data_IF_981001305945
#
_entry.id   IF_981001305945
#
_cell.length_a   1.000
_cell.length_b   1.000
_cell.length_c   1.000
_cell.angle_alpha   90.00
_cell.angle_beta   90.00
_cell.angle_gamma   90.00
#
_symmetry.space_group_name_H-M   'P 1'
#
loop_
_entity.id
_entity.type
_entity.pdbx_description
1 polymer ?
#
# COMPACT_ATOMS: atom_id res chain seq x y z
N UNK A 1 -13.96 9.82 8.78
CA UNK A 1 -15.85 10.04 8.20
C UNK A 1 -15.59 9.61 7.07
N UNK A 2 -16.91 10.09 6.19
CA UNK A 2 -16.39 9.19 5.01
C UNK A 2 -16.15 10.41 4.15
N UNK A 3 -15.26 10.20 3.12
CA UNK A 3 -14.50 11.00 1.79
C UNK A 3 -16.24 11.58 1.20
N UNK A 4 -16.07 12.94 1.21
CA UNK A 4 -16.95 13.51 0.67
C UNK A 4 -16.47 14.09 -0.82
N UNK A 5 -17.19 14.56 -2.11
CA UNK A 5 -16.75 15.17 -3.08
C UNK A 5 -16.14 16.45 -3.09
N UNK A 6 -14.65 16.68 -3.04
CA UNK A 6 -14.52 18.09 -2.72
C UNK A 6 -14.62 18.32 -4.02
N UNK A 7 -15.50 20.00 -3.25
CA UNK A 7 -15.84 21.10 -4.14
C UNK A 7 -14.85 21.37 -4.99
N UNK A 8 -13.89 21.29 -5.58
CA UNK A 8 -12.59 21.79 -6.16
C UNK A 8 -11.97 21.35 -7.58
N UNK A 9 -11.21 21.54 -8.39
CA UNK A 9 -10.14 20.92 -8.80
C UNK A 9 -8.70 21.08 -8.10
N UNK A 10 -8.50 19.94 -8.09
CA UNK A 10 -6.77 19.82 -7.55
C UNK A 10 -5.60 20.93 -9.05
N UNK A 11 -6.24 20.08 -9.84
CA UNK A 11 -5.19 20.43 -10.87
C UNK A 11 -5.54 21.40 -11.65
N UNK A 12 -4.00 22.18 -11.87
CA UNK A 12 -5.06 23.37 -13.10
C UNK A 12 -4.95 22.54 -14.38
N UNK A 13 -5.84 23.25 -15.33
CA UNK A 13 -6.43 22.66 -16.77
C UNK A 13 -5.01 21.88 -17.28
N UNK A 14 -4.17 22.65 -17.98
CA UNK A 14 -2.80 22.27 -18.25
C UNK A 14 -2.25 20.84 -17.54
N UNK A 15 -2.58 20.48 -16.15
CA UNK A 15 -1.84 19.81 -15.77
C UNK A 15 -2.44 18.62 -16.05
N UNK A 16 -4.39 18.58 -15.79
CA UNK A 16 -4.81 17.82 -16.42
C UNK A 16 -4.70 17.28 -17.69
N UNK A 17 -4.53 18.04 -18.77
CA UNK A 17 -4.50 17.88 -19.61
C UNK A 17 -3.01 16.85 -20.29
N UNK A 18 -1.70 17.20 -19.17
CA UNK A 18 -0.57 16.50 -19.30
C UNK A 18 -0.68 15.30 -19.02
N UNK A 19 -1.84 14.88 -17.56
CA UNK A 19 -1.68 13.75 -17.14
C UNK A 19 -2.74 12.66 -17.99
N UNK A 20 -3.21 13.33 -18.72
CA UNK A 20 -3.93 12.87 -19.95
C UNK A 20 -3.81 12.17 -20.94
N UNK A 21 -3.70 10.76 -20.34
CA UNK A 21 -2.69 9.59 -21.29
C UNK A 21 -3.79 8.69 -21.31
N UNK A 22 -3.92 8.24 -23.14
CA UNK A 22 -5.21 7.31 -23.73
C UNK A 22 -5.00 6.04 -24.14
N UNK A 23 -3.69 5.21 -23.29
CA UNK A 23 -3.41 4.00 -23.14
C UNK A 23 -3.62 2.84 -22.01
N UNK A 24 -4.04 1.92 -21.65
CA UNK A 24 -3.66 1.03 -20.78
C UNK A 24 -2.09 1.38 -19.98
N UNK A 25 -1.35 1.37 -20.74
CA UNK A 25 0.12 1.36 -20.11
C UNK A 25 0.48 2.75 -19.76
N UNK A 26 -0.19 3.69 -19.52
CA UNK A 26 0.22 4.96 -19.11
C UNK A 26 -1.13 5.51 -18.09
N UNK A 27 -2.17 4.64 -17.78
CA UNK A 27 -3.12 4.76 -16.72
C UNK A 27 -2.80 4.52 -15.38
N UNK A 28 -1.18 4.14 -15.37
CA UNK A 28 -1.21 4.54 -13.52
C UNK A 28 -1.08 6.13 -13.52
N UNK A 29 -0.97 6.34 -12.04
CA UNK A 29 -0.40 7.80 -11.53
C UNK A 29 -0.18 7.45 -10.43
N UNK A 30 0.90 8.07 -10.05
CA UNK A 30 1.35 7.84 -8.62
C UNK A 30 1.72 9.25 -8.02
N UNK A 31 1.54 9.50 -7.13
CA UNK A 31 1.66 10.98 -5.64
C UNK A 31 2.75 11.08 -4.61
N UNK A 32 3.50 11.48 -4.79
CA UNK A 32 4.68 11.54 -3.84
C UNK A 32 6.05 13.04 -3.77
N UNK A 33 6.77 13.08 -2.49
CA UNK A 33 7.55 13.85 -2.94
C UNK A 33 8.77 13.83 -3.69
N UNK A 34 9.26 13.26 -4.38
CA UNK A 34 10.16 12.84 -5.28
C UNK A 34 11.40 13.68 -4.73
N UNK A 35 11.58 14.99 -4.80
CA UNK A 35 12.61 15.52 -4.26
C UNK A 35 12.98 16.06 -2.86
N UNK A 36 12.09 15.34 -2.23
CA UNK A 36 12.18 15.57 -0.71
C UNK A 36 12.19 17.08 -0.32
N UNK A 37 11.57 17.84 -0.77
CA UNK A 37 11.29 19.66 -0.56
C UNK A 37 10.19 19.74 0.12
N UNK A 38 9.36 18.76 0.48
CA UNK A 38 8.03 18.25 1.31
C UNK A 38 6.48 18.66 0.30
N UNK A 39 6.94 19.04 -0.78
CA UNK A 39 5.76 19.21 -1.78
C UNK A 39 5.96 18.05 -2.39
N UNK A 40 4.28 17.41 -2.56
CA UNK A 40 3.74 16.24 -3.23
C UNK A 40 3.88 16.71 -4.78
N UNK A 41 4.45 15.85 -5.52
CA UNK A 41 4.97 15.70 -7.00
C UNK A 41 3.97 14.62 -7.43
N UNK A 42 3.84 14.56 -8.85
CA UNK A 42 3.43 13.69 -9.83
C UNK A 42 3.32 13.18 -10.58
N UNK A 43 3.97 11.25 -10.46
CA UNK A 43 4.64 10.78 -10.93
C UNK A 43 3.89 9.75 -12.33
N UNK A 44 3.76 10.01 -13.22
CA UNK A 44 3.10 9.37 -14.61
C UNK A 44 3.82 9.08 -15.53
N UNK A 45 3.18 7.96 -16.45
CA UNK A 45 3.87 7.76 -17.87
C UNK A 45 3.61 8.03 -18.91
N UNK A 46 4.42 8.16 -20.38
CA UNK A 46 4.06 8.87 -21.54
C UNK A 46 4.31 7.58 -22.83
N UNK A 47 3.66 7.51 -23.11
CA UNK A 47 3.87 6.46 -24.39
C UNK A 47 5.06 7.28 -24.84
N UNK A 48 6.36 6.81 -25.69
CA UNK A 48 7.83 7.37 -25.97
C UNK A 48 7.13 6.80 -27.60
N UNK A 49 7.04 7.76 -28.66
CA UNK A 49 6.67 7.49 -29.68
C UNK A 49 7.67 6.94 -30.73
N UNK A 50 8.76 6.55 -30.16
CA UNK A 50 10.16 5.85 -31.20
C UNK A 50 9.96 4.29 -30.62
N UNK A 51 9.79 3.99 -29.04
CA UNK A 51 10.06 2.90 -28.99
C UNK A 51 8.32 2.25 -28.60
N UNK A 52 7.93 2.55 -28.46
CA UNK A 52 6.02 2.34 -28.11
C UNK A 52 6.25 1.94 -26.76
N UNK A 53 6.81 1.98 -26.38
CA UNK A 53 6.64 1.92 -24.40
C UNK A 53 6.52 2.92 -23.85
N UNK A 54 6.19 3.06 -22.39
CA UNK A 54 5.62 3.68 -21.60
C UNK A 54 7.04 4.43 -21.26
N UNK A 55 7.59 5.43 -20.76
CA UNK A 55 8.42 6.27 -20.45
C UNK A 55 7.68 7.00 -19.33
N UNK A 56 8.06 6.79 -17.58
CA UNK A 56 8.68 7.50 -17.02
C UNK A 56 8.93 8.97 -16.74
N UNK A 57 8.00 9.91 -16.18
CA UNK A 57 8.05 11.00 -16.44
C UNK A 57 7.74 11.68 -15.00
N UNK A 58 7.78 13.08 -14.38
CA UNK A 58 7.16 13.49 -13.26
C UNK A 58 7.27 15.18 -13.23
N UNK A 59 6.38 15.30 -12.66
CA UNK A 59 6.26 17.18 -12.87
C UNK A 59 6.37 17.25 -11.18
N UNK A 60 7.30 18.32 -11.27
CA UNK A 60 7.93 18.90 -9.90
C UNK A 60 6.79 19.52 -9.18
N UNK A 61 6.45 19.49 -7.93
CA UNK A 61 5.66 20.72 -7.84
C UNK A 61 6.38 21.44 -6.87
N UNK A 62 6.68 23.25 -7.07
CA UNK A 62 7.69 23.72 -6.30
C UNK A 62 6.15 25.10 -5.22
N UNK A 63 5.65 24.88 -5.05
CA UNK A 63 4.50 26.05 -4.50
C UNK A 63 4.95 25.93 -2.83
N UNK A 64 5.71 25.29 -2.33
CA UNK A 64 5.82 24.67 -0.87
C UNK A 64 4.51 24.34 0.18
N UNK A 65 5.06 23.70 0.98
CA UNK A 65 4.22 23.05 1.91
C UNK A 65 3.06 23.68 2.13
N UNK A 66 2.24 22.61 2.13
CA UNK A 66 0.47 23.64 2.74
C UNK A 66 -0.23 24.53 1.32
N UNK A 67 0.36 24.79 0.82
CA UNK A 67 -0.27 25.70 -0.68
C UNK A 67 -0.42 24.78 -1.79
N UNK A 68 -1.37 25.44 -2.14
CA UNK A 68 -1.95 24.94 -3.75
C UNK A 68 -0.89 24.84 -4.61
N UNK A 69 -0.28 23.45 -5.24
CA UNK A 69 0.60 23.32 -5.91
C UNK A 69 0.92 24.06 -7.47
N UNK A 70 1.96 24.10 -7.67
CA UNK A 70 2.11 24.69 -9.23
C UNK A 70 3.16 23.91 -9.66
N UNK A 71 3.24 23.11 -10.86
CA UNK A 71 3.96 22.39 -11.42
C UNK A 71 5.06 23.17 -12.15
N UNK A 72 6.05 22.62 -12.68
CA UNK A 72 6.90 23.18 -13.43
C UNK A 72 6.33 21.76 -14.69
N UNK A 73 6.75 22.82 -15.82
CA UNK A 73 6.69 22.34 -17.23
C UNK A 73 7.45 22.91 -18.19
N UNK A 74 8.25 22.13 -18.77
CA UNK A 74 8.12 20.60 -19.27
C UNK A 74 8.64 19.79 -18.03
N UNK A 75 7.37 18.18 -18.10
CA UNK A 75 7.92 17.45 -17.17
C UNK A 75 9.59 17.05 -17.08
N UNK A 76 9.95 16.08 -15.80
CA UNK A 76 11.53 15.92 -16.09
C UNK A 76 11.19 14.18 -16.48
N UNK A 77 11.49 14.05 -17.74
CA UNK A 77 11.72 12.88 -17.95
C UNK A 77 12.72 11.87 -17.16
N UNK A 78 12.20 10.78 -16.81
CA UNK A 78 13.63 9.69 -16.05
C UNK A 78 14.00 8.61 -16.73
N UNK A 79 13.90 8.73 -18.25
CA UNK A 79 14.48 7.60 -18.91
C UNK A 79 14.47 5.95 -18.71
N UNK A 80 13.07 5.95 -17.49
CA UNK A 80 12.97 4.49 -17.38
C UNK A 80 11.99 4.04 -17.84
N UNK A 81 11.82 3.19 -19.04
CA UNK A 81 11.18 2.55 -20.04
C UNK A 81 10.04 1.45 -19.54
N UNK A 82 9.09 1.13 -20.10
CA UNK A 82 8.60 -0.33 -20.19
C UNK A 82 8.08 -0.10 -18.44
N UNK A 83 7.60 0.80 -17.97
CA UNK A 83 7.14 1.35 -16.96
C UNK A 83 5.20 0.73 -17.04
N UNK A 84 4.83 -0.20 -16.40
CA UNK A 84 3.55 -0.17 -16.78
C UNK A 84 2.46 0.60 -15.70
N UNK A 85 3.10 -0.14 -14.20
CA UNK A 85 3.19 0.38 -12.83
C UNK A 85 3.89 0.54 -11.97
N UNK A 86 3.90 1.23 -10.84
CA UNK A 86 5.11 1.70 -10.36
C UNK A 86 4.37 2.76 -8.72
N UNK A 87 5.10 2.17 -7.74
CA UNK A 87 4.93 2.78 -6.08
C UNK A 87 6.11 3.60 -5.76
N UNK A 88 5.90 4.87 -5.18
CA UNK A 88 6.88 5.57 -4.79
C UNK A 88 6.70 5.03 -2.90
N UNK A 89 7.78 4.52 -2.79
CA UNK A 89 7.71 3.67 -1.72
C UNK A 89 9.78 3.67 -0.45
N UNK A 90 9.89 3.85 -0.01
CA UNK A 90 11.63 4.25 1.00
C UNK A 90 11.68 2.78 1.20
N UNK A 91 11.96 2.67 0.03
CA UNK A 91 12.68 0.78 -0.04
C UNK A 91 14.11 0.85 1.14
N UNK A 92 14.53 1.83 1.18
CA UNK A 92 16.32 1.12 1.51
C UNK A 92 16.32 2.06 3.33
N UNK A 93 14.79 2.50 3.53
CA UNK A 93 14.75 3.22 4.98
C UNK A 93 16.05 4.63 5.15
N UNK A 94 16.04 5.05 3.76
CA UNK A 94 16.77 6.54 3.84
C UNK A 94 16.05 7.36 3.81
N UNK A 95 14.98 7.48 4.08
CA UNK A 95 13.44 8.91 4.61
C UNK A 95 13.62 9.48 3.14
N UNK A 96 13.80 8.55 1.99
CA UNK A 96 13.55 9.32 0.40
C UNK A 96 12.73 8.50 -0.10
N UNK A 97 11.40 9.11 -1.01
CA UNK A 97 10.75 7.73 -2.08
C UNK A 97 11.31 7.27 -3.18
N UNK A 98 11.90 6.29 -3.19
CA UNK A 98 12.50 5.64 -3.98
C UNK A 98 11.08 4.82 -4.84
N UNK A 99 11.29 4.30 -6.05
CA UNK A 99 10.50 3.89 -7.32
C UNK A 99 10.51 2.27 -7.33
N UNK A 100 9.80 1.69 -7.13
CA UNK A 100 9.15 0.61 -7.39
C UNK A 100 8.64 -0.24 -8.73
N UNK A 101 9.11 -0.42 -9.66
CA UNK A 101 8.90 -0.50 -11.20
C UNK A 101 8.57 -1.75 -11.68
N UNK A 102 7.15 -2.11 -12.39
CA UNK A 102 6.67 -3.08 -13.00
C UNK A 102 6.11 -2.94 -13.97
N UNK A 103 7.23 -3.95 -15.61
CA UNK A 103 6.61 -3.84 -16.85
C UNK A 103 6.13 -5.07 -17.44
N UNK A 104 5.97 -5.36 -18.42
CA UNK A 104 5.39 -6.32 -19.07
C UNK A 104 6.50 -6.97 -19.66
N UNK A 105 6.62 -8.28 -19.29
CA UNK A 105 7.56 -9.10 -20.17
C UNK A 105 9.08 -8.89 -19.12
N UNK A 106 9.07 -8.15 -18.14
CA UNK A 106 10.56 -7.12 -17.76
C UNK A 106 10.34 -7.90 -16.40
N UNK A 107 11.55 -7.76 -15.64
CA UNK A 107 11.46 -8.10 -14.35
C UNK A 107 11.02 -6.70 -13.32
N UNK A 108 10.57 -7.02 -12.35
CA UNK A 108 10.10 -6.09 -11.32
C UNK A 108 11.28 -5.58 -10.73
N UNK A 109 11.25 -3.70 -10.69
CA UNK A 109 13.17 -3.61 -10.50
C UNK A 109 13.03 -2.51 -9.60
N UNK A 110 13.25 -2.06 -8.24
CA UNK A 110 13.24 -0.64 -7.52
C UNK A 110 14.44 0.40 -8.36
N UNK A 111 14.32 1.32 -8.30
CA UNK A 111 15.29 2.84 -8.96
C UNK A 111 15.31 3.45 -7.51
N UNK A 112 16.47 3.55 -6.97
CA UNK A 112 17.19 4.01 -5.82
C UNK A 112 16.71 5.68 -6.29
N UNK A 113 16.03 6.55 -5.23
CA UNK A 113 16.79 7.88 -5.71
C UNK A 113 17.50 8.69 -4.42
N UNK A 114 18.30 9.58 -4.91
CA UNK A 114 19.12 10.58 -4.56
C UNK A 114 18.67 11.45 -3.78
N UNK A 115 17.11 11.57 -3.47
CA UNK A 115 16.50 12.65 -2.75
C UNK A 115 16.58 13.96 -3.10
N UNK A 116 16.28 13.67 -4.50
CA UNK A 116 16.60 15.20 -5.49
C UNK A 116 15.97 14.87 -7.20
N UNK A 117 15.11 13.80 -6.65
CA UNK A 117 14.62 13.39 -8.08
C UNK A 117 15.79 12.86 -9.08
N UNK A 118 16.80 12.32 -8.73
CA UNK A 118 18.11 11.45 -9.59
C UNK A 118 17.61 10.17 -9.22
N UNK A 119 17.36 9.44 -10.19
CA UNK A 119 17.23 8.03 -9.88
C UNK A 119 18.16 6.81 -10.72
N UNK A 120 18.52 5.93 -9.97
CA UNK A 120 19.40 5.17 -10.16
C UNK A 120 18.82 3.38 -10.28
N UNK A 121 19.40 2.63 -10.93
CA UNK A 121 19.22 0.97 -10.90
C UNK A 121 19.27 0.62 -9.26
N UNK A 122 18.68 0.34 -8.49
CA UNK A 122 18.62 -0.04 -7.48
C UNK A 122 18.93 -1.99 -7.62
N UNK A 123 17.55 -2.62 -7.00
CA UNK A 123 17.52 -3.90 -7.28
C UNK A 123 16.73 -4.34 -8.12
N UNK A 124 17.07 -5.82 -8.56
CA UNK A 124 15.53 -6.67 -9.14
C UNK A 124 14.85 -7.05 -8.25
N UNK A 125 13.78 -7.58 -8.31
CA UNK A 125 12.85 -7.98 -7.30
C UNK A 125 12.73 -9.30 -7.75
N UNK A 126 12.86 -10.59 -7.06
CA UNK A 126 13.26 -12.20 -7.59
C UNK A 126 11.77 -12.81 -6.62
N UNK A 127 11.06 -13.10 -8.23
CA UNK A 127 9.32 -14.08 -7.22
C UNK A 127 10.29 -15.77 -7.17
N UNK A 128 10.00 -16.22 -6.53
CA UNK A 128 10.59 -17.49 -6.50
C UNK A 128 9.72 -18.75 -7.54
N UNK A 129 10.36 -19.41 -8.13
CA UNK A 129 10.20 -20.00 -9.59
C UNK A 129 8.95 -19.17 -10.37
N UNK A 130 8.52 -18.43 -10.06
CA UNK A 130 7.34 -17.54 -11.14
C UNK A 130 7.71 -16.83 -12.13
N UNK A 131 7.74 -17.27 -13.30
CA UNK A 131 7.97 -17.21 -14.40
C UNK A 131 6.43 -15.88 -15.12
N UNK A 132 5.82 -15.22 -14.13
CA UNK A 132 4.38 -14.32 -14.34
C UNK A 132 4.52 -13.36 -15.59
N UNK A 133 5.80 -13.28 -16.78
CA UNK A 133 5.90 -12.31 -17.83
C UNK A 133 4.83 -11.99 -18.60
N UNK A 134 3.79 -12.56 -18.53
CA UNK A 134 2.67 -12.58 -19.44
C UNK A 134 1.79 -11.72 -18.42
N UNK A 135 1.29 -10.60 -18.98
CA UNK A 135 0.02 -9.77 -18.92
C UNK A 135 0.34 -8.77 -18.32
N UNK A 136 -0.47 -7.55 -18.77
CA UNK A 136 -0.62 -6.17 -17.40
C UNK A 136 -1.10 -6.54 -16.32
N UNK A 137 -0.04 -5.82 -15.69
CA UNK A 137 -1.24 -6.12 -14.01
C UNK A 137 -0.58 -4.74 -13.22
N UNK A 138 -1.61 -4.36 -12.29
CA UNK A 138 -1.05 -3.35 -11.71
C UNK A 138 -0.56 -3.27 -9.95
N UNK A 139 0.52 -3.49 -9.66
CA UNK A 139 1.25 -3.41 -8.30
C UNK A 139 1.02 -2.32 -6.94
N UNK A 140 0.60 -2.99 -6.12
CA UNK A 140 1.36 -2.31 -4.66
C UNK A 140 1.82 -2.53 -4.06
N UNK A 141 2.89 -1.89 -2.79
CA UNK A 141 4.00 -2.34 -2.29
C UNK A 141 3.66 -1.64 -0.78
N UNK A 142 4.06 -2.53 0.32
CA UNK A 142 3.91 -1.76 1.37
C UNK A 142 4.07 -3.05 2.54
N UNK A 143 4.50 -2.98 3.46
CA UNK A 143 4.34 -4.05 5.36
C UNK A 143 2.90 -4.33 5.25
N UNK A 144 2.21 -5.64 4.34
CA UNK A 144 0.59 -5.86 4.58
C UNK A 144 0.68 -6.76 6.37
N UNK A 145 2.07 -7.18 6.53
CA UNK A 145 1.71 -8.33 7.02
C UNK A 145 2.87 -7.86 8.41
N UNK A 146 2.55 -6.97 8.31
CA UNK A 146 3.61 -6.31 9.51
C UNK A 146 4.93 -6.59 10.10
N UNK A 147 5.55 -7.10 9.29
CA UNK A 147 6.84 -8.03 9.57
C UNK A 147 7.91 -6.60 9.14
N UNK A 148 7.76 -5.66 9.51
CA UNK A 148 8.69 -4.46 8.58
C UNK A 148 9.65 -4.95 7.64
N UNK A 149 9.18 -5.42 6.35
CA UNK A 149 9.14 -5.78 5.16
C UNK A 149 8.08 -5.23 4.19
N UNK A 150 8.34 -4.43 2.49
CA UNK A 150 7.87 -4.16 1.96
C UNK A 150 7.21 -6.11 0.93
N UNK A 151 6.12 -5.79 1.33
CA UNK A 151 5.42 -6.85 0.42
C UNK A 151 5.19 -6.27 -0.78
N UNK A 152 4.26 -7.21 -1.68
CA UNK A 152 3.96 -6.61 -3.17
C UNK A 152 2.52 -7.59 -3.25
N UNK A 153 1.61 -6.38 -3.34
CA UNK A 153 0.24 -7.29 -4.69
C UNK A 153 0.75 -6.89 -6.00
N UNK A 154 0.13 -8.03 -6.93
CA UNK A 154 0.18 -7.94 -8.29
C UNK A 154 -1.90 -8.23 -8.69
N UNK A 155 -2.24 -7.29 -9.15
CA UNK A 155 -3.59 -7.48 -9.84
C UNK A 155 -3.51 -7.60 -11.59
N UNK A 156 -4.62 -8.53 -11.81
CA UNK A 156 -4.55 -8.14 -13.76
C UNK A 156 -5.93 -9.52 -13.70
N UNK A 157 -6.50 -8.91 -15.27
CA UNK A 157 -7.16 -10.09 -15.66
C UNK A 157 -6.76 -11.06 -16.36
N UNK A 158 -5.70 -11.58 -16.38
CA UNK A 158 -5.12 -12.26 -17.06
C UNK A 158 -6.12 -13.89 -16.99
N UNK A 159 -6.22 -14.63 -17.78
CA UNK A 159 -7.12 -15.62 -17.28
C UNK A 159 -6.13 -16.69 -16.55
N UNK A 160 -4.92 -16.54 -16.60
CA UNK A 160 -3.83 -17.08 -16.18
C UNK A 160 -3.46 -16.31 -14.39
N UNK A 161 -3.87 -15.64 -13.93
CA UNK A 161 -3.71 -14.52 -13.14
C UNK A 161 -5.07 -13.71 -12.42
N UNK A 162 -6.02 -14.33 -12.60
CA UNK A 162 -7.46 -13.67 -11.93
C UNK A 162 -7.84 -13.29 -10.59
N UNK A 163 -7.45 -11.78 -10.65
CA UNK A 163 -7.61 -10.53 -9.25
C UNK A 163 -6.25 -10.55 -8.57
N UNK A 164 -6.31 -10.41 -7.58
CA UNK A 164 -5.07 -9.63 -6.91
C UNK A 164 -4.47 -11.06 -6.00
N UNK A 165 -3.10 -11.06 -6.45
CA UNK A 165 -2.02 -11.83 -5.66
C UNK A 165 -1.51 -11.34 -4.90
N UNK A 166 -0.97 -11.92 -3.52
CA UNK A 166 0.30 -11.55 -2.44
C UNK A 166 1.53 -12.20 -2.32
N UNK A 167 2.43 -11.23 -2.80
CA UNK A 167 3.77 -11.90 -2.34
C UNK A 167 4.76 -11.59 -1.09
N UNK A 168 4.60 -12.00 -0.20
CA UNK A 168 5.20 -11.82 1.18
C UNK A 168 7.43 -12.10 0.84
N UNK A 169 7.72 -10.61 1.12
CA UNK A 169 8.92 -10.44 1.13
C UNK A 169 9.97 -11.33 2.60
N UNK A 170 10.23 -12.56 2.01
CA UNK A 170 10.80 -13.60 2.86
C UNK A 170 12.54 -13.04 3.27
N UNK A 171 12.83 -11.68 2.51
CA UNK A 171 14.47 -11.78 2.28
C UNK A 171 14.82 -10.32 2.90
N UNK A 172 15.37 -9.29 2.15
CA UNK A 172 15.70 -7.87 2.79
C UNK A 172 15.36 -6.97 1.56
N UNK A 173 15.51 -5.61 1.84
CA UNK A 173 15.42 -4.44 1.36
C UNK A 173 16.75 -4.72 -0.08
N UNK A 174 18.24 -4.84 0.58
CA UNK A 174 18.32 -5.35 -0.21
C UNK A 174 19.05 -6.38 -1.13
N UNK A 175 18.40 -7.62 -0.46
CA UNK A 175 18.31 -8.72 -1.15
C UNK A 175 17.14 -8.97 -1.02
N UNK A 176 16.09 -8.76 -1.65
CA UNK A 176 14.99 -8.86 -1.80
C UNK A 176 13.99 -10.51 -2.59
N UNK A 177 13.37 -11.01 -1.76
CA UNK A 177 12.84 -12.26 -2.05
C UNK A 177 11.62 -12.59 -2.06
N UNK A 178 10.77 -12.82 -2.65
CA UNK A 178 9.35 -12.88 -2.65
C UNK A 178 9.04 -14.59 -3.00
N UNK A 179 8.04 -14.63 -2.19
CA UNK A 179 7.16 -16.55 -1.72
C UNK A 179 6.02 -15.83 -2.15
N UNK A 180 5.42 -16.87 -3.12
CA UNK A 180 3.99 -16.63 -3.20
C UNK A 180 3.87 -17.66 -2.22
N UNK A 181 2.52 -16.94 -1.40
CA UNK A 181 2.02 -17.16 0.05
C UNK A 181 0.80 -18.70 -0.08
N UNK A 182 0.61 -19.74 0.27
CA UNK A 182 -0.33 -20.85 0.25
C UNK A 182 -1.51 -19.73 0.87
N UNK A 183 -2.89 -20.66 0.58
CA UNK A 183 -3.01 -21.26 -0.87
C UNK A 183 -2.93 -20.88 -2.05
N UNK A 184 -2.29 -19.76 -2.74
CA UNK A 184 -1.60 -19.19 -3.95
C UNK A 184 -1.06 -20.70 -4.53
N UNK A 185 -1.12 -20.99 -5.57
CA UNK A 185 -0.38 -22.29 -6.53
C UNK A 185 0.19 -21.80 -7.57
N UNK A 186 1.20 -21.99 -7.95
CA UNK A 186 1.75 -21.21 -9.09
C UNK A 186 2.11 -21.89 -10.18
N UNK A 187 1.07 -22.65 -11.01
CA UNK A 187 0.99 -23.74 -12.42
C UNK A 187 1.70 -23.56 -13.47
N UNK A 188 3.32 -23.71 -13.78
CA UNK A 188 3.54 -24.18 -14.60
C UNK A 188 3.37 -24.40 -15.92
N UNK A 189 2.22 -25.24 -15.70
CA UNK A 189 1.09 -25.92 -17.43
C UNK A 189 0.09 -24.44 -17.00
N UNK A 190 0.37 -23.43 -17.67
CA UNK A 190 -0.29 -22.36 -18.12
C UNK A 190 0.39 -20.93 -17.43
N UNK A 191 1.03 -20.77 -16.96
CA UNK A 191 2.22 -19.87 -16.26
C UNK A 191 1.38 -18.69 -15.50
N UNK A 192 0.67 -20.02 -14.93
CA UNK A 192 -0.43 -18.95 -13.98
C UNK A 192 -0.48 -19.17 -12.59
N UNK A 193 -1.50 -18.31 -11.66
CA UNK A 193 -1.33 -18.20 -10.22
C UNK A 193 -3.27 -18.94 -10.05
N UNK A 194 -3.14 -19.62 -8.97
CA UNK A 194 -4.65 -20.36 -8.76
C UNK A 194 -4.80 -20.06 -7.36
N UNK A 195 -5.90 -19.71 -7.25
CA UNK A 195 -6.12 -19.33 -5.67
C UNK A 195 -5.73 -18.46 -5.25
N UNK A 196 -5.45 -17.17 -5.83
CA UNK A 196 -5.00 -15.89 -5.81
C UNK A 196 -5.79 -15.58 -3.94
N UNK A 197 -4.95 -14.56 -3.70
CA UNK A 197 -5.76 -13.53 -2.32
C UNK A 197 -6.95 -13.21 -2.04
N UNK A 198 -6.93 -12.24 -2.90
CA UNK A 198 -8.41 -11.59 -3.43
C UNK A 198 -8.69 -12.10 -5.42
N UNK A 199 -9.94 -12.98 -5.39
CA UNK A 199 -10.79 -13.40 -6.17
C UNK A 199 -10.78 -12.83 -7.07
N UNK A 200 -11.13 -12.71 -8.32
CA UNK A 200 -11.47 -11.44 -9.11
C UNK A 200 -12.78 -12.38 -9.80
N UNK A 201 -14.03 -12.26 -9.44
CA UNK A 201 -15.01 -13.04 -10.47
C UNK A 201 -16.06 -12.55 -10.89
N UNK A 202 -16.01 -11.17 -10.99
CA UNK A 202 -16.88 -9.49 -12.22
C UNK A 202 -15.65 -9.93 -13.87
N UNK A 203 -14.77 -10.37 -14.02
CA UNK A 203 -13.99 -10.25 -15.24
C UNK A 203 -13.15 -8.31 -15.23
N UNK A 204 -12.95 -7.99 -14.52
CA UNK A 204 -12.36 -6.76 -13.86
C UNK A 204 -11.06 -6.43 -13.59
N UNK A 205 -10.32 -5.19 -13.61
CA UNK A 205 -8.63 -5.11 -13.70
C UNK A 205 -8.54 -4.29 -12.32
N UNK A 206 -8.81 -5.30 -11.20
CA UNK A 206 -8.58 -4.43 -9.79
C UNK A 206 -7.15 -3.54 -9.51
N UNK A 207 -7.32 -2.93 -9.16
CA UNK A 207 -6.15 -1.58 -9.14
C UNK A 207 -5.75 -1.32 -7.32
N UNK A 208 -5.06 -2.09 -7.04
CA UNK A 208 -4.74 -2.20 -5.72
C UNK A 208 -3.99 -0.78 -5.35
N UNK A 209 -4.59 -0.32 -3.75
CA UNK A 209 -3.76 1.15 -3.62
C UNK A 209 -3.97 0.76 -1.94
N UNK A 210 -2.72 1.15 -1.06
CA UNK A 210 -2.57 0.69 0.42
C UNK A 210 -2.42 1.63 1.15
N UNK A 211 -3.33 1.94 2.28
CA UNK A 211 -3.63 3.18 2.63
C UNK A 211 -4.41 2.62 4.23
N UNK A 212 -3.25 3.00 5.16
CA UNK A 212 -4.16 3.01 6.79
C UNK A 212 -5.92 3.91 6.94
N UNK A 213 -6.34 3.69 5.86
CA UNK A 213 -7.71 4.55 5.92
C UNK A 213 -8.79 4.69 7.20
N UNK A 214 -8.51 3.75 8.32
CA UNK A 214 -9.35 3.68 9.51
C UNK A 214 -8.45 4.60 10.57
N UNK A 215 -7.35 5.16 10.33
CA UNK A 215 -6.76 5.25 11.44
C UNK A 215 -6.06 4.30 12.34
N UNK A 216 -6.07 2.66 12.62
CA UNK A 216 -6.23 2.11 13.33
C UNK A 216 -4.72 2.27 13.89
N UNK A 217 -3.46 1.88 12.64
CA UNK A 217 -2.28 2.35 12.48
C UNK A 217 -1.16 0.86 11.49
N UNK A 218 -2.63 0.23 11.14
CA UNK A 218 -2.23 -0.68 9.77
C UNK A 218 -2.47 -0.56 8.25
N UNK A 219 -1.92 -0.74 7.52
CA UNK A 219 -1.94 -0.57 5.94
C UNK A 219 -3.22 -1.38 5.58
N UNK A 220 -4.39 -0.39 5.23
CA UNK A 220 -5.77 -1.88 4.24
C UNK A 220 -5.36 -1.83 3.07
N UNK A 221 -6.11 -2.53 2.55
CA UNK A 221 -6.23 -2.67 0.93
C UNK A 221 -7.65 -1.75 0.24
N UNK A 222 -7.08 -1.15 -0.59
CA UNK A 222 -8.27 -0.39 -1.17
C UNK A 222 -8.26 -1.44 -2.89
N UNK A 223 -9.19 -2.21 -3.02
CA UNK A 223 -9.18 -2.36 -4.61
C UNK A 223 -10.11 -1.70 -5.45
N UNK A 224 -9.77 -1.13 -6.13
CA UNK A 224 -10.72 -0.26 -7.38
C UNK A 224 -10.87 -1.44 -8.24
N UNK A 225 -12.07 -1.81 -8.12
CA UNK A 225 -13.01 -2.84 -9.17
C UNK A 225 -13.53 -2.41 -10.42
N UNK A 226 -13.49 -2.41 -11.80
CA UNK A 226 -14.12 -2.03 -12.54
C UNK A 226 -15.60 -3.04 -13.19
N UNK A 227 -16.48 -2.94 -12.90
CA UNK A 227 -17.60 -4.29 -12.86
C UNK A 227 -17.86 -4.53 -14.39
N UNK A 228 -18.27 -5.82 -14.99
CA UNK A 228 -18.72 -6.16 -15.98
C UNK A 228 -19.89 -6.77 -15.91
N UNK A 229 -21.14 -6.76 -16.45
CA UNK A 229 -21.54 -5.74 -17.90
C UNK A 229 -22.44 -5.12 -17.22
N UNK A 230 -22.91 -4.77 -16.03
CA UNK A 230 -23.88 -4.05 -15.93
C UNK A 230 -24.28 -3.18 -14.85
N UNK A 231 -23.05 -2.35 -14.60
CA UNK A 231 -23.17 -1.21 -13.56
C UNK A 231 -21.96 -0.17 -13.97
N UNK A 232 -22.32 0.94 -14.31
CA UNK A 232 -21.52 2.40 -14.76
C UNK A 232 -21.02 2.53 -13.39
N UNK A 233 -19.30 2.34 -13.83
CA UNK A 233 -19.06 3.71 -12.41
C UNK A 233 -18.49 2.51 -11.71
N UNK A 234 -16.82 2.83 -11.56
CA UNK A 234 -15.67 1.95 -10.83
C UNK A 234 -16.03 1.90 -9.37
N UNK A 235 -15.97 0.54 -8.67
CA UNK A 235 -16.89 -0.23 -7.32
C UNK A 235 -14.79 0.55 -6.92
N UNK A 236 -14.99 0.83 -5.22
CA UNK A 236 -13.98 0.59 -4.71
C UNK A 236 -14.50 -0.47 -3.18
N UNK A 237 -13.60 -1.76 -3.11
CA UNK A 237 -13.75 -2.07 -2.22
C UNK A 237 -12.65 -1.97 -0.89
N UNK A 238 -13.04 -1.89 0.18
CA UNK A 238 -12.36 -1.37 1.13
C UNK A 238 -11.71 -2.88 1.78
N UNK A 239 -10.87 -3.27 1.71
CA UNK A 239 -10.59 -4.78 2.83
C UNK A 239 -9.85 -4.36 4.00
N UNK A 240 -9.99 -4.27 5.52
CA UNK A 240 -9.50 -3.85 6.06
C UNK A 240 -8.53 -4.91 6.86
N UNK A 241 -7.51 -4.41 7.19
CA UNK A 241 -6.26 -5.26 7.68
C UNK A 241 -6.56 -5.33 9.16
N UNK A 242 -6.12 -6.29 9.97
CA UNK A 242 -6.30 -5.91 11.32
C UNK A 242 -5.11 -6.07 12.16
N UNK A 243 -3.91 -6.08 11.30
CA UNK A 243 -2.68 -5.31 11.89
C UNK A 243 -2.12 -6.69 12.67
N UNK A 244 -2.47 -7.97 12.16
CA UNK A 244 -1.84 -9.12 12.65
C UNK A 244 -0.37 -9.48 12.28
N UNK A 245 1.01 -9.39 13.13
CA UNK A 245 1.90 -10.01 12.15
C UNK A 245 1.86 -11.73 11.66
N UNK A 246 1.86 -11.86 10.46
CA UNK A 246 1.85 -12.96 9.80
C UNK A 246 2.94 -12.91 9.05
N UNK A 247 3.39 -14.51 8.64
CA UNK A 247 4.68 -14.93 7.90
C UNK A 247 4.43 -16.37 7.47
N UNK A 248 4.80 -16.90 6.11
CA UNK A 248 4.21 -17.65 5.31
C UNK A 248 2.54 -18.06 5.34
N UNK A 249 1.90 -17.20 5.27
CA UNK A 249 -0.12 -16.96 5.26
C UNK A 249 -0.41 -15.52 5.14
N UNK A 250 -1.51 -15.43 4.51
CA UNK A 250 -1.88 -14.04 3.97
C UNK A 250 -2.00 -13.54 5.34
N UNK A 251 -1.87 -12.31 5.04
CA UNK A 251 -1.87 -11.03 6.02
C UNK A 251 -3.18 -11.42 6.11
N UNK A 252 -3.54 -10.30 7.76
CA UNK A 252 -4.93 -10.38 7.97
C UNK A 252 -5.86 -9.18 7.57
N UNK A 253 -5.73 -9.40 6.45
CA UNK A 253 -6.90 -8.77 5.61
C UNK A 253 -7.95 -9.74 5.10
N UNK A 254 -9.28 -8.68 5.57
CA UNK A 254 -10.26 -9.50 5.11
C UNK A 254 -10.17 -9.55 3.49
N UNK A 255 -10.71 -11.33 2.81
CA UNK A 255 -10.97 -10.86 1.52
C UNK A 255 -12.22 -10.40 0.74
N UNK A 256 -12.91 -10.54 1.78
CA UNK A 256 -14.35 -9.94 0.44
C UNK A 256 -14.62 -8.54 0.36
N UNK A 257 -13.96 -7.75 1.38
CA UNK A 257 -13.92 -6.17 1.27
C UNK A 257 -15.35 -5.98 1.38
N UNK A 258 -15.45 -4.62 1.93
CA UNK A 258 -16.61 -3.95 1.78
C UNK A 258 -16.89 -2.85 0.85
N UNK A 259 -17.70 -2.53 0.30
CA UNK A 259 -17.93 -1.98 -1.17
C UNK A 259 -18.73 0.19 -0.24
N UNK A 260 -18.06 0.66 -0.94
CA UNK A 260 -18.37 2.18 -0.98
C UNK A 260 -18.44 2.69 0.64
N UNK A 261 -17.80 2.33 1.70
CA UNK A 261 -17.46 2.23 3.21
C UNK A 261 -17.15 3.26 3.19
N UNK A 262 -16.54 4.47 2.25
CA UNK A 262 -16.16 5.57 2.77
C UNK A 262 -16.37 6.39 1.38
N UNK A 263 -17.57 6.51 0.71
CA UNK A 263 -17.74 7.02 -0.26
C UNK A 263 -17.40 7.86 -1.18
N UNK A 264 -16.33 6.78 -1.50
CA UNK A 264 -15.68 6.29 -2.84
C UNK A 264 -16.21 6.23 -4.43
N UNK A 265 -17.68 5.70 -4.28
CA UNK A 265 -18.40 6.00 -5.20
C UNK A 265 -18.66 6.97 -6.34
N UNK A 266 -18.94 6.19 -7.31
CA UNK A 266 -19.61 6.83 -8.57
C UNK A 266 -18.73 8.15 -9.47
N UNK A 267 -18.22 7.60 -10.77
CA UNK A 267 -18.73 8.44 -11.62
C UNK A 267 -19.48 8.09 -12.32
N UNK A 268 -20.83 8.67 -12.25
CA UNK A 268 -22.09 8.99 -13.33
C UNK A 268 -21.43 8.39 -14.40
N UNK A 269 -21.67 7.37 -15.28
CA UNK A 269 -21.72 7.19 -16.71
C UNK A 269 -22.37 6.03 -17.40
N UNK A 270 -23.68 6.66 -17.32
CA UNK A 270 -24.51 5.48 -18.30
C UNK A 270 -23.79 5.29 -19.52
N UNK A 271 -22.80 5.00 -19.93
CA UNK A 271 -21.81 4.34 -21.03
C UNK A 271 -21.54 2.87 -20.82
N UNK A 272 -21.60 1.96 -21.13
CA UNK A 272 -21.41 0.48 -21.19
C UNK A 272 -19.91 0.13 -22.05
N UNK A 273 -18.89 0.75 -21.84
CA UNK A 273 -17.52 0.87 -22.41
C UNK A 273 -16.67 -0.03 -21.41
N UNK A 274 -15.90 -0.87 -22.02
CA UNK A 274 -14.97 -1.97 -20.92
C UNK A 274 -13.93 -0.91 -20.58
N UNK A 275 -13.72 0.21 -21.60
CA UNK A 275 -12.36 1.14 -20.76
C UNK A 275 -13.27 1.95 -20.17
N UNK A 276 -14.07 2.01 -19.82
CA UNK A 276 -14.93 3.03 -19.57
C UNK A 276 -15.38 3.08 -17.26
N UNK A 277 -15.11 1.47 -17.33
CA UNK A 277 -15.16 1.59 -15.92
C UNK A 277 -13.95 1.41 -14.90
N UNK A 278 -13.02 1.66 -15.36
CA UNK A 278 -11.68 1.81 -14.78
C UNK A 278 -11.60 3.32 -13.62
N UNK A 279 -10.88 3.15 -12.50
CA UNK A 279 -11.05 4.31 -11.56
C UNK A 279 -9.57 3.71 -10.76
N UNK A 280 -8.73 4.40 -11.05
CA UNK A 280 -7.27 4.81 -10.34
C UNK A 280 -7.60 5.66 -9.14
N UNK A 281 -7.63 4.89 -8.01
CA UNK A 281 -7.56 6.06 -6.78
C UNK A 281 -6.53 5.58 -6.14
N UNK A 282 -6.22 6.87 -5.94
CA UNK A 282 -4.29 7.04 -4.52
C UNK A 282 -5.17 7.47 -3.48
N UNK A 283 -4.95 7.45 -2.36
CA UNK A 283 -5.17 8.16 -0.94
C UNK A 283 -3.70 9.11 -1.14
N UNK A 284 -4.08 10.42 -0.66
CA UNK A 284 -2.67 10.88 -0.55
C UNK A 284 -2.64 12.51 -0.08
N UNK A 285 -1.94 12.64 1.28
CA UNK A 285 -1.77 14.00 1.72
C UNK A 285 -0.94 14.94 0.91
N UNK A 286 -1.89 15.47 -0.34
CA UNK A 286 -1.70 15.97 -1.44
C UNK A 286 -1.09 17.28 -0.76
N UNK A 287 -1.11 17.97 0.19
CA UNK A 287 -0.79 19.59 0.29
C UNK A 287 0.15 19.32 1.87
N UNK A 288 0.54 18.03 2.25
CA UNK A 288 1.98 18.13 2.92
C UNK A 288 0.86 18.28 4.18
N UNK A 289 0.09 17.89 4.78
CA UNK A 289 -0.63 19.06 6.12
C UNK A 289 -1.25 17.91 6.78
N UNK A 290 -0.92 16.37 6.53
CA UNK A 290 -2.00 15.31 7.50
C UNK A 290 -3.08 14.69 6.64
N UNK A 291 -3.80 15.94 5.68
CA UNK A 291 -4.81 15.60 5.41
C UNK A 291 -5.07 15.15 4.07
N UNK A 292 -5.45 13.25 4.13
CA UNK A 292 -5.24 12.99 3.02
C UNK A 292 -6.77 13.01 2.47
N UNK A 293 -6.34 13.44 0.40
CA UNK A 293 -7.63 13.08 -0.32
C UNK A 293 -7.18 12.05 -1.50
N UNK A 294 -8.41 11.74 -1.86
CA UNK A 294 -8.55 10.79 -2.93
C UNK A 294 -8.65 11.00 -4.17
N UNK A 295 -7.49 11.06 -5.05
CA UNK A 295 -7.46 11.18 -5.97
C UNK A 295 -7.64 9.97 -7.24
N UNK A 296 -8.91 10.31 -7.90
CA UNK A 296 -9.09 9.29 -8.63
C UNK A 296 -9.07 9.60 -10.16
N UNK A 297 -8.91 8.86 -10.87
CA UNK A 297 -8.70 9.44 -12.41
C UNK A 297 -9.35 8.17 -13.36
N UNK A 298 -10.52 8.84 -14.05
CA UNK A 298 -11.46 8.10 -14.90
C UNK A 298 -11.10 8.47 -16.58
N UNK A 299 -10.16 7.00 -16.99
CA UNK A 299 -9.18 6.75 -18.18
C UNK A 299 -10.39 7.09 -19.68
N UNK A 300 -11.83 7.37 -19.37
CA UNK A 300 -12.61 6.97 -20.46
C UNK A 300 -13.07 8.53 -20.08
N UNK A 301 -13.37 9.02 -19.45
CA UNK A 301 -13.86 10.78 -19.36
C UNK A 301 -13.00 11.80 -19.26
N UNK A 302 -11.66 11.33 -19.38
CA UNK A 302 -10.33 11.86 -18.85
C UNK A 302 -10.33 13.16 -17.90
N UNK A 303 -10.94 12.70 -16.92
CA UNK A 303 -11.59 13.49 -15.83
C UNK A 303 -10.92 12.88 -14.14
N UNK A 304 -10.88 13.59 -14.07
CA UNK A 304 -10.43 13.41 -12.40
C UNK A 304 -11.35 13.99 -11.55
N UNK A 305 -11.79 12.90 -10.01
CA UNK A 305 -12.19 13.15 -9.04
C UNK A 305 -11.28 13.11 -7.70
N UNK A 306 -12.10 14.78 -7.34
CA UNK A 306 -11.07 14.58 -5.47
C UNK A 306 -12.19 14.14 -4.92
N UNK A 307 -11.88 13.42 -3.79
CA UNK A 307 -12.76 13.36 -2.47
C UNK A 307 -11.64 13.40 -1.33
N UNK A 308 -12.44 14.51 -0.40
CA UNK A 308 -11.89 15.07 0.54
C UNK A 308 -12.26 14.32 2.29
N UNK A 309 -11.66 14.20 3.18
CA UNK A 309 -12.49 14.22 4.55
C UNK A 309 -12.39 15.29 5.18
N UNK A 310 -13.72 15.72 5.63
CA UNK A 310 -14.09 16.96 6.32
C UNK A 310 -13.19 17.30 7.74
N UNK A 311 -13.18 16.27 8.11
CA UNK A 311 -12.04 15.82 9.30
C UNK A 311 -10.99 15.06 9.10
N UNK A 312 -9.79 15.50 8.69
CA UNK A 312 -8.58 15.32 8.52
C UNK A 312 -8.05 14.39 9.73
N UNK A 313 -8.28 14.94 10.98
CA UNK A 313 -8.01 13.94 12.19
C UNK A 313 -8.30 12.39 11.77
N UNK A 314 -7.06 12.07 11.70
CA UNK A 314 -7.33 10.63 12.85
C UNK A 314 -7.01 10.91 14.28
N UNK A 315 -7.89 11.23 14.87
CA UNK A 315 -8.03 11.93 16.32
C UNK A 315 -7.33 11.89 17.07
N UNK A 316 -6.48 12.30 16.80
CA UNK A 316 -5.26 12.01 18.36
C UNK A 316 -6.34 13.04 19.00
N UNK A 317 -7.20 12.17 19.95
CA UNK A 317 -8.15 13.22 20.58
C UNK A 317 -6.53 13.31 21.86
N UNK A 318 -5.56 14.45 21.81
CA UNK A 318 -4.98 15.86 22.77
C UNK A 318 -6.48 16.56 23.09
N UNK A 319 -7.72 15.98 23.50
CA UNK A 319 -8.43 16.69 24.63
C UNK A 319 -7.90 15.81 25.21
N UNK A 320 -7.48 16.48 26.50
CA UNK A 320 -7.21 15.82 28.26
C UNK A 320 -8.17 15.75 28.90
N UNK A 321 -9.60 15.30 28.07
CA UNK A 321 -10.73 14.83 28.63
C UNK A 321 -11.90 13.72 28.13
N UNK A 322 -11.22 13.38 27.50
CA UNK A 322 -12.07 11.78 26.79
C UNK A 322 -10.93 10.44 26.16
N UNK A 323 -9.62 10.38 27.01
CA UNK A 323 -9.18 9.28 27.09
C UNK A 323 -10.03 7.99 28.26
N UNK A 324 -11.12 7.32 27.02
CA UNK A 324 -11.72 5.67 27.38
C UNK A 324 -12.41 5.81 25.83
N UNK A 325 -11.93 4.47 25.40
CA UNK A 325 -11.18 3.50 25.51
C UNK A 325 -10.71 3.34 24.10
N UNK A 326 -9.06 3.19 24.02
CA UNK A 326 -8.51 2.89 23.24
C UNK A 326 -7.27 2.42 23.86
N UNK A 327 -7.23 1.16 24.47
CA UNK A 327 -6.11 1.04 25.01
C UNK A 327 -4.91 0.18 24.57
N UNK A 328 -4.23 1.44 24.65
CA UNK A 328 -2.67 0.94 24.23
C UNK A 328 -2.07 -0.02 24.83
N UNK A 329 -1.89 -0.72 24.69
CA UNK A 329 -0.59 -1.88 25.43
C UNK A 329 0.81 -0.96 25.04
N UNK A 330 1.56 -1.23 26.22
CA UNK A 330 3.02 -0.83 26.18
C UNK A 330 3.94 -2.07 27.09
N UNK A 331 5.03 -2.20 26.39
CA UNK A 331 5.95 -2.91 26.91
C UNK A 331 6.75 -1.59 27.65
N UNK A 332 7.37 -2.29 29.09
CA UNK A 332 8.20 -1.46 29.94
C UNK A 332 9.16 -2.22 30.78
N UNK A 333 10.21 -2.70 30.77
CA UNK A 333 11.37 -1.46 30.17
C UNK A 333 11.28 -2.22 28.94
N UNK A 334 11.78 -1.27 27.77
CA UNK A 334 12.08 -1.50 26.85
C UNK A 334 12.76 -0.65 26.28
N UNK A 335 14.75 -0.61 26.13
CA UNK A 335 14.82 -2.51 25.74
C UNK A 335 14.84 -2.86 27.43
N UNK A 336 14.82 -4.07 27.07
CA UNK A 336 14.91 -4.98 28.48
C UNK A 336 15.74 -5.79 28.50
N UNK A 337 16.53 -6.33 30.01
CA UNK A 337 17.28 -6.99 30.14
C UNK A 337 17.15 -8.36 30.03
N UNK A 338 15.95 -8.43 31.04
CA UNK A 338 15.55 -9.79 31.58
C UNK A 338 14.23 -10.03 32.36
N UNK A 339 13.58 -8.43 32.33
CA UNK A 339 12.46 -8.90 32.16
C UNK A 339 11.43 -7.79 31.50
N UNK A 340 9.87 -7.98 30.81
CA UNK A 340 9.31 -6.78 30.85
C UNK A 340 7.96 -7.26 31.02
N UNK A 341 7.34 -6.01 31.33
CA UNK A 341 5.76 -6.17 31.37
C UNK A 341 4.80 -5.26 30.68
N UNK A 342 3.74 -5.50 30.85
CA UNK A 342 2.23 -5.34 29.88
C UNK A 342 2.30 -4.23 30.40
N UNK A 343 1.81 -2.83 29.66
CA UNK A 343 0.70 -2.05 30.38
C UNK A 343 -0.36 -1.95 29.71
N UNK A 344 -1.57 -1.56 30.23
CA UNK A 344 -3.20 -1.34 29.64
C UNK A 344 -4.44 -0.70 30.80
N UNK A 345 -4.96 -0.58 29.94
CA UNK A 345 -6.13 0.09 31.19
C UNK A 345 -6.88 -0.69 31.26
N UNK A 346 -7.83 -1.97 30.77
CA UNK A 346 -8.24 -3.40 30.38
C UNK A 346 -7.21 -4.21 29.80
N UNK A 347 -7.27 -5.47 30.54
CA UNK A 347 -6.93 -6.51 30.19
C UNK A 347 -7.68 -7.90 30.65
N UNK A 348 -8.40 -7.80 29.70
CA UNK A 348 -9.48 -9.39 29.45
C UNK A 348 -9.25 -10.53 29.28
N UNK A 349 -8.15 -10.47 28.51
CA UNK A 349 -7.40 -11.55 27.93
C UNK A 349 -6.00 -11.67 28.41
N UNK A 350 -5.15 -12.52 28.72
CA UNK A 350 -4.24 -12.92 29.32
C UNK A 350 -3.22 -13.47 28.71
N UNK A 351 -3.49 -13.91 27.21
CA UNK A 351 -2.56 -14.38 26.30
C UNK A 351 -1.47 -13.86 25.92
N UNK A 352 -0.67 -14.14 25.62
CA UNK A 352 1.11 -13.83 24.88
C UNK A 352 1.53 -14.64 23.96
N UNK A 353 2.32 -14.44 22.78
CA UNK A 353 3.39 -15.38 22.41
C UNK A 353 4.42 -14.76 21.71
N UNK A 354 5.49 -14.78 21.89
CA UNK A 354 6.71 -14.09 21.59
C UNK A 354 7.71 -14.64 19.87
N UNK A 355 7.66 -13.65 19.49
CA UNK A 355 8.61 -14.02 18.18
C UNK A 355 9.75 -13.80 18.20
N UNK A 356 10.88 -14.41 17.54
CA UNK A 356 12.32 -13.97 17.12
C UNK A 356 12.07 -13.08 15.71
N UNK A 357 12.95 -12.24 15.27
CA UNK A 357 12.85 -11.78 13.69
C UNK A 357 12.78 -12.48 12.51
N UNK A 358 12.77 -14.08 12.74
CA UNK A 358 12.41 -14.77 11.85
C UNK A 358 11.06 -15.87 11.98
N UNK A 359 10.36 -14.83 12.72
CA UNK A 359 9.29 -15.72 13.35
C UNK A 359 8.79 -16.72 14.24
N UNK A 360 9.90 -17.01 14.47
CA UNK A 360 9.52 -18.39 15.49
C UNK A 360 9.27 -18.02 16.78
N UNK A 361 8.69 -18.92 17.06
CA UNK A 361 8.07 -19.03 18.69
C UNK A 361 9.37 -19.12 19.73
N UNK A 362 9.29 -18.26 20.41
CA UNK A 362 10.49 -18.06 21.15
C UNK A 362 9.66 -18.83 23.04
N UNK A 363 8.12 -18.01 22.83
CA UNK A 363 8.21 -17.90 24.27
C UNK A 363 6.54 -18.18 23.97
N UNK A 364 5.23 -18.76 24.63
CA UNK A 364 3.65 -18.46 24.48
C UNK A 364 3.41 -18.94 25.89
N UNK A 365 2.42 -18.00 26.49
CA UNK A 365 1.92 -18.51 28.27
C UNK A 365 0.81 -17.54 28.42
N UNK A 366 0.13 -17.72 29.37
CA UNK A 366 -0.50 -16.41 29.95
C UNK A 366 0.29 -15.28 30.68
N UNK A 367 0.31 -14.14 30.52
CA UNK A 367 0.53 -13.18 31.39
C UNK A 367 0.08 -12.59 32.77
N UNK A 368 0.26 -11.46 33.69
CA UNK A 368 -0.56 -11.10 34.52
C UNK A 368 0.38 -9.40 34.86
N UNK A 369 -0.60 -8.92 35.07
CA UNK A 369 0.14 -7.41 35.02
C UNK A 369 0.94 -6.80 35.56
N UNK A 370 0.37 -7.41 36.74
CA UNK A 370 1.55 -7.59 37.88
C UNK A 370 3.47 -8.60 37.91
N UNK A 371 3.15 -9.44 37.17
CA UNK A 371 4.37 -10.69 36.96
C UNK A 371 4.70 -10.01 35.30
N UNK A 372 5.97 -9.77 35.33
CA UNK A 372 6.73 -9.34 34.44
C UNK A 372 7.12 -10.98 33.81
N UNK A 373 7.23 -10.78 32.16
CA UNK A 373 7.64 -12.14 31.27
C UNK A 373 8.76 -12.13 31.68
N UNK A 374 9.91 -12.99 31.62
CA UNK A 374 10.95 -13.16 31.92
C UNK A 374 11.79 -13.92 30.44
N UNK A 375 12.34 -12.74 30.11
CA UNK A 375 13.14 -12.50 29.15
C UNK A 375 14.58 -12.94 28.97
N UNK A 376 15.37 -13.06 30.44
CA UNK A 376 16.75 -13.36 30.68
C UNK A 376 17.26 -14.75 29.93
N UNK A 377 16.90 -15.51 29.28
CA UNK A 377 17.51 -16.67 28.49
C UNK A 377 17.37 -16.09 26.96
N UNK A 378 16.63 -15.15 26.43
CA UNK A 378 16.93 -14.84 25.92
C UNK A 378 17.95 -13.82 25.03
N UNK A 379 18.46 -14.32 23.66
CA UNK A 379 19.79 -13.22 23.43
C UNK A 379 19.51 -11.95 22.73
N UNK A 380 20.84 -11.47 22.95
CA UNK A 380 20.58 -9.61 22.57
C UNK A 380 19.84 -9.21 21.30
N UNK A 381 18.85 -9.03 20.85
CA UNK A 381 18.01 -8.80 19.58
C UNK A 381 16.93 -8.17 19.69
N UNK A 382 15.91 -7.98 18.75
CA UNK A 382 14.79 -7.64 18.69
C UNK A 382 13.69 -8.86 18.32
N UNK A 383 12.65 -8.50 19.43
CA UNK A 383 11.45 -9.63 19.38
C UNK A 383 10.23 -8.70 19.52
N UNK A 384 9.07 -10.04 18.82
CA UNK A 384 7.79 -9.51 18.90
C UNK A 384 7.36 -9.97 19.78
N UNK A 385 6.37 -9.43 20.59
CA UNK A 385 5.13 -9.77 21.14
C UNK A 385 3.61 -9.58 21.21
N UNK A 386 3.22 -10.69 20.27
CA UNK A 386 1.55 -10.69 20.12
C UNK A 386 0.97 -10.91 21.97
N UNK A 387 -0.05 -9.88 21.82
CA UNK A 387 -0.73 -9.73 23.10
C UNK A 387 -2.33 -10.27 22.56
N UNK A 388 -2.99 -10.48 23.05
CA UNK A 388 -4.44 -10.96 22.90
C UNK A 388 -5.17 -9.89 23.87
N UNK A 389 -6.04 -8.93 23.65
CA UNK A 389 -6.96 -8.14 24.35
C UNK A 389 -8.34 -8.23 23.33
N UNK A 390 -9.58 -8.81 24.39
CA UNK A 390 -10.45 -8.27 23.66
C UNK A 390 -11.02 -9.29 22.86
N UNK A 391 -10.24 -10.31 22.58
CA UNK A 391 -10.73 -11.12 21.31
C UNK A 391 -9.61 -10.77 19.90
N UNK A 392 -8.73 -9.68 20.10
CA UNK A 392 -8.15 -9.10 19.03
C UNK A 392 -6.57 -9.35 19.69
N UNK A 393 -5.59 -9.78 18.64
CA UNK A 393 -3.99 -9.64 18.88
C UNK A 393 -3.66 -8.42 18.62
N UNK A 394 -2.73 -7.94 19.41
CA UNK A 394 -2.01 -6.24 19.47
C UNK A 394 -0.54 -6.88 19.45
N UNK A 395 0.06 -6.98 18.40
CA UNK A 395 1.39 -6.81 18.35
C UNK A 395 2.69 -5.98 18.70
N UNK A 396 3.87 -6.10 19.46
CA UNK A 396 4.42 -5.03 19.85
C UNK A 396 5.69 -5.77 19.94
N UNK A 397 6.96 -4.57 19.62
CA UNK A 397 8.08 -4.99 19.25
C UNK A 397 9.01 -4.44 20.31
N UNK A 398 9.77 -5.71 21.40
CA UNK A 398 10.79 -5.31 22.19
C UNK A 398 12.22 -5.59 22.04
N UNK A 399 13.04 -5.02 22.67
CA UNK A 399 14.20 -4.93 21.91
C UNK A 399 14.93 -5.77 23.69
N UNK A 400 15.62 -6.46 23.26
CA UNK A 400 16.63 -7.49 24.64
C UNK A 400 17.75 -7.24 24.09
N UNK A 401 17.98 -6.50 25.15
CA UNK A 401 19.95 -5.81 25.78
C UNK A 401 20.71 -7.42 26.42
#
# INVERSE_FOLDING_TARGET
MPYQTAAGNLFPLAIEQELDTDRFSTLDKEYGDIDNDGDTDILYTKMDSSSGFPVLYWLENTAGTNTTPVFNMPPVNMNIQNALSYRLYDWNNNGCLDIVVYGVNTSTVVYYNDCSGNFSFGVQLLFDNIDYRYGPALLAVGDINNDGLPDILLSSQSVNFPGTVYFENNGSTSYPFFNLVSPQNYTSFGNGITNPFIPENSGSYPTPGLYDVDCDGDIDLLLSDPLLPNSSGGRMYYHENNGAFTTGTFPNVNTTGIGNQFGLNDTSSGINDLRCDWVVTRIVDYFSNGCPIAISYNPCQRKFFYYSQDDCGCATLSNDSFISQKETLKLYPNPTVSQFYIQGETLDDNQFIIYDINGRIIMEGNYNTNDGIDSSNFETGIYFVAIKNNNIWQSLKFVKK
#
